data_IF_386917149814
#
_entry.id   IF_386917149814
#
_cell.length_a   1.000
_cell.length_b   1.000
_cell.length_c   1.000
_cell.angle_alpha   90.00
_cell.angle_beta   90.00
_cell.angle_gamma   90.00
#
_symmetry.space_group_name_H-M   'P 1'
#
loop_
_entity.id
_entity.type
_entity.pdbx_description
1 polymer ?
#
# COMPACT_ATOMS: atom_id res chain seq x y z
N UNK A 1 14.42 30.90 8.94
CA UNK A 1 14.23 29.74 9.84
C UNK A 1 14.04 30.04 10.73
N UNK A 2 12.61 29.47 11.55
CA UNK A 2 12.27 29.97 13.04
C UNK A 2 13.10 28.86 13.63
N UNK A 3 13.28 29.64 14.95
CA UNK A 3 14.07 28.75 16.03
C UNK A 3 13.65 27.49 16.19
N UNK A 4 14.82 26.65 15.93
CA UNK A 4 14.73 25.06 16.52
C UNK A 4 13.63 24.89 17.11
N UNK A 5 12.77 24.33 16.75
CA UNK A 5 11.57 23.42 17.78
C UNK A 5 11.88 22.63 19.30
N UNK A 6 12.14 23.22 20.14
CA UNK A 6 12.20 22.72 21.26
C UNK A 6 11.20 21.49 21.81
N UNK A 7 11.17 20.10 21.55
CA UNK A 7 11.34 19.06 22.12
C UNK A 7 10.32 19.47 23.49
N UNK A 8 9.22 19.16 23.51
CA UNK A 8 8.13 19.35 24.91
C UNK A 8 8.30 17.67 25.11
N UNK A 9 7.99 17.96 26.64
CA UNK A 9 8.26 16.45 27.56
C UNK A 9 6.99 15.40 26.53
N UNK A 10 6.21 15.84 26.11
CA UNK A 10 5.33 15.29 25.82
C UNK A 10 6.00 14.13 24.26
N UNK A 11 6.13 15.02 23.89
CA UNK A 11 6.87 14.32 22.08
C UNK A 11 8.04 13.85 22.32
N UNK A 12 9.01 14.11 23.90
CA UNK A 12 10.04 13.22 24.10
C UNK A 12 9.62 11.42 24.75
N UNK A 13 8.40 11.60 25.51
CA UNK A 13 7.97 10.58 26.17
C UNK A 13 7.12 9.51 25.09
N UNK A 14 7.26 10.29 23.63
CA UNK A 14 6.74 9.36 22.92
C UNK A 14 7.81 8.72 21.98
N UNK A 15 9.09 9.47 21.52
CA UNK A 15 10.06 9.26 21.11
C UNK A 15 10.71 7.76 22.24
N UNK A 16 11.18 8.03 23.08
CA UNK A 16 11.74 7.56 24.03
C UNK A 16 10.73 5.91 24.38
N UNK A 17 9.43 5.82 24.07
CA UNK A 17 8.40 4.68 24.23
C UNK A 17 8.63 4.12 22.68
N UNK A 18 8.75 4.80 21.45
CA UNK A 18 9.53 4.16 20.87
C UNK A 18 11.07 3.50 20.27
N UNK A 19 11.65 4.35 20.88
CA UNK A 19 12.94 3.45 21.33
C UNK A 19 13.11 2.64 22.37
N UNK A 20 11.95 2.48 23.42
CA UNK A 20 12.10 1.22 24.18
C UNK A 20 11.45 0.33 23.76
N UNK A 21 10.81 0.58 22.97
CA UNK A 21 9.91 -0.65 22.42
C UNK A 21 10.86 -1.56 21.43
N UNK A 22 11.45 -0.71 20.71
CA UNK A 22 12.87 -1.62 19.50
C UNK A 22 14.32 -1.94 20.48
N UNK A 23 14.51 -1.27 21.36
CA UNK A 23 15.99 -1.78 22.01
C UNK A 23 15.24 -2.62 23.44
N UNK A 24 14.33 -2.66 24.09
CA UNK A 24 13.73 -3.67 25.18
C UNK A 24 13.11 -4.65 24.68
N UNK A 25 12.04 -4.51 23.94
CA UNK A 25 10.70 -5.51 23.68
C UNK A 25 11.38 -6.52 22.22
N UNK A 26 11.92 -5.95 21.85
CA UNK A 26 12.30 -6.55 20.55
C UNK A 26 11.85 -6.36 19.07
N UNK A 27 10.86 -5.28 19.32
CA UNK A 27 10.75 -4.80 17.77
C UNK A 27 11.66 -4.06 16.58
N UNK A 28 11.37 -4.28 15.53
CA UNK A 28 12.58 -3.87 14.54
C UNK A 28 11.37 -3.03 13.59
N UNK A 29 12.32 -2.13 13.10
CA UNK A 29 11.86 -1.21 11.67
C UNK A 29 11.65 -2.65 10.53
N UNK A 30 12.29 -3.75 10.55
CA UNK A 30 12.05 -4.65 9.59
C UNK A 30 10.50 -5.62 9.74
N UNK A 31 10.58 -5.66 11.19
CA UNK A 31 8.60 -6.13 11.39
C UNK A 31 7.78 -5.15 11.31
N UNK A 32 7.76 -3.87 11.45
CA UNK A 32 6.65 -3.27 11.25
C UNK A 32 6.82 -2.92 9.36
N UNK A 33 7.68 -2.92 8.74
CA UNK A 33 7.36 -3.21 7.50
C UNK A 33 6.63 -4.32 6.72
N UNK A 34 6.39 -5.66 8.17
CA UNK A 34 5.54 -6.53 7.47
C UNK A 34 4.26 -6.32 7.63
N UNK A 35 3.78 -5.24 8.43
CA UNK A 35 2.75 -4.78 8.69
C UNK A 35 2.08 -4.23 7.94
N UNK A 36 1.05 -4.45 6.89
CA UNK A 36 0.71 -3.89 5.66
C UNK A 36 -0.88 -3.47 5.54
N UNK A 37 -1.26 -4.42 6.69
CA UNK A 37 -2.95 -4.20 6.84
C UNK A 37 -3.17 -3.35 8.16
N UNK A 38 -2.88 -2.10 8.36
CA UNK A 38 -3.38 -1.09 9.24
C UNK A 38 -2.90 -1.64 10.81
N UNK A 39 -2.02 -2.67 10.83
CA UNK A 39 -2.20 -3.38 12.23
C UNK A 39 -1.34 -2.29 13.26
N UNK A 40 0.00 -1.46 12.91
CA UNK A 40 -0.07 -0.62 13.86
C UNK A 40 -1.30 0.42 14.21
N UNK A 41 -1.64 1.06 12.89
CA UNK A 41 -2.79 2.23 13.61
C UNK A 41 -3.50 1.73 14.43
N UNK A 42 -4.21 0.31 14.04
CA UNK A 42 -4.97 -0.34 14.67
C UNK A 42 -4.94 -0.35 16.18
N UNK A 43 -3.56 -1.04 16.01
CA UNK A 43 -2.76 -1.17 17.69
C UNK A 43 -2.77 0.42 18.62
N UNK A 44 -2.57 1.33 17.58
CA UNK A 44 -2.84 2.52 18.39
C UNK A 44 -3.89 3.26 18.97
N UNK A 45 -4.85 2.90 17.57
CA UNK A 45 -5.90 3.34 17.85
C UNK A 45 -6.46 2.41 19.45
N UNK A 46 -6.78 1.64 19.39
CA UNK A 46 -6.84 0.18 20.63
C UNK A 46 -6.39 1.08 21.70
N UNK A 47 -4.76 1.48 21.91
CA UNK A 47 -5.01 2.05 23.38
C UNK A 47 -5.40 3.63 23.47
N UNK A 48 -5.21 4.37 22.05
CA UNK A 48 -5.90 5.59 22.28
C UNK A 48 -6.99 5.42 22.92
N UNK A 49 -8.30 4.35 22.62
CA UNK A 49 -9.75 4.31 22.75
C UNK A 49 -9.74 3.93 24.01
N UNK A 50 -8.99 2.82 24.38
CA UNK A 50 -9.07 2.27 25.81
C UNK A 50 -8.07 2.67 26.80
N UNK A 51 -7.54 3.93 26.81
CA UNK A 51 -6.11 4.62 27.94
C UNK A 51 -6.68 4.22 29.14
N UNK A 52 -6.14 4.18 30.21
CA UNK A 52 -6.39 4.31 31.39
C UNK A 52 -7.21 3.19 31.99
N UNK A 53 -7.83 1.88 31.18
CA UNK A 53 -8.87 1.14 31.55
C UNK A 53 -8.00 -0.36 31.90
N UNK A 54 -7.66 -0.71 32.69
CA UNK A 54 -6.73 -1.75 32.87
C UNK A 54 -7.04 -3.05 33.02
N UNK A 55 -6.59 -3.90 32.48
CA UNK A 55 -7.84 -5.23 32.20
C UNK A 55 -8.51 -6.10 31.34
N UNK A 56 -8.93 -4.71 30.48
CA UNK A 56 -9.78 -4.35 29.23
C UNK A 56 -8.79 -5.47 28.60
N UNK A 57 -9.41 -5.77 27.43
CA UNK A 57 -9.04 -6.26 26.20
C UNK A 57 -9.98 -5.76 25.09
N UNK A 58 -9.26 -6.03 23.88
CA UNK A 58 -10.44 -5.73 22.38
C UNK A 58 -9.95 -6.49 21.68
N UNK A 59 -11.11 -6.74 20.62
CA UNK A 59 -11.27 -7.27 19.85
C UNK A 59 -10.57 -7.22 18.18
N UNK A 60 -10.36 -5.82 18.21
CA UNK A 60 -10.11 -4.63 17.46
C UNK A 60 -8.37 -4.92 17.74
N UNK A 61 -7.53 -5.65 18.92
CA UNK A 61 -6.41 -5.71 18.81
C UNK A 61 -5.82 -6.49 17.56
N UNK A 62 -5.17 -6.03 17.38
CA UNK A 62 -4.40 -7.00 15.66
C UNK A 62 -3.58 -8.24 15.91
N UNK A 63 -2.94 -8.01 16.91
CA UNK A 63 -2.03 -9.61 17.47
C UNK A 63 -2.43 -10.22 18.38
N UNK A 64 -1.75 -11.21 18.92
CA UNK A 64 -2.44 -11.91 19.97
C UNK A 64 -2.65 -11.21 21.77
N UNK A 65 -4.11 -11.25 21.56
CA UNK A 65 -4.78 -10.87 22.63
C UNK A 65 -3.74 -10.41 24.48
N UNK A 66 -3.08 -11.75 24.37
CA UNK A 66 -2.48 -11.67 25.58
C UNK A 66 -0.74 -10.72 25.60
N UNK A 67 -1.00 -9.95 24.25
CA UNK A 67 0.32 -8.93 24.26
C UNK A 67 -0.08 -7.44 24.47
N UNK A 68 -1.50 -7.65 24.02
CA UNK A 68 -1.74 -6.13 24.50
C UNK A 68 -2.09 -6.43 26.07
N UNK A 69 -1.01 -4.88 26.56
CA UNK A 69 -1.20 -4.15 28.18
C UNK A 69 -1.32 -3.42 28.35
N UNK A 70 -2.94 -2.92 28.71
CA UNK A 70 -3.37 -1.94 28.60
C UNK A 70 -2.56 -1.14 30.45
N UNK A 71 -2.67 0.22 30.33
CA UNK A 71 -2.64 0.56 32.52
C UNK A 71 -3.36 1.09 32.82
N UNK A 72 -3.50 1.51 33.97
CA UNK A 72 -4.76 2.43 35.09
C UNK A 72 -3.38 3.80 34.36
N UNK A 73 -2.78 4.04 34.41
CA UNK A 73 -2.02 5.32 34.04
C UNK A 73 -2.31 5.38 32.58
N UNK A 74 -3.65 6.91 32.15
CA UNK A 74 -3.98 7.37 31.00
C UNK A 74 -2.85 7.33 29.69
N UNK A 75 -1.87 8.32 30.69
CA UNK A 75 -1.04 9.16 29.89
C UNK A 75 -0.12 7.78 29.16
N UNK A 76 0.43 7.02 30.28
CA UNK A 76 1.16 5.80 29.37
C UNK A 76 0.77 5.18 28.77
N UNK A 77 -0.65 5.27 28.46
CA UNK A 77 -1.25 3.75 27.44
C UNK A 77 -1.31 4.94 26.12
N UNK A 78 -1.63 6.48 26.51
CA UNK A 78 -1.72 7.50 25.13
C UNK A 78 0.11 7.54 24.42
N UNK A 79 0.78 7.53 25.46
CA UNK A 79 2.66 7.59 24.47
C UNK A 79 2.62 6.39 24.14
N UNK A 80 1.90 4.95 24.43
CA UNK A 80 2.55 3.89 23.79
C UNK A 80 1.38 4.26 22.52
N UNK A 81 0.53 4.76 22.13
CA UNK A 81 -0.38 4.61 21.20
C UNK A 81 0.33 5.65 20.17
N UNK A 82 1.03 6.95 20.70
CA UNK A 82 2.01 7.68 20.06
C UNK A 82 3.02 6.98 19.62
N UNK A 83 3.86 5.92 20.29
CA UNK A 83 4.86 5.38 19.86
C UNK A 83 4.50 4.46 18.41
N UNK A 84 3.21 3.48 18.47
CA UNK A 84 2.91 2.66 17.51
C UNK A 84 2.45 3.94 16.29
N UNK A 85 1.76 4.77 16.67
CA UNK A 85 1.56 5.72 15.14
C UNK A 85 2.88 6.18 14.88
N UNK A 86 4.01 6.76 15.11
CA UNK A 86 5.45 6.84 15.06
C UNK A 86 6.02 5.73 14.33
N UNK A 87 6.20 4.66 14.91
CA UNK A 87 6.04 2.77 14.03
C UNK A 87 5.56 3.33 12.37
N UNK A 88 4.19 3.56 12.98
CA UNK A 88 3.58 3.68 10.83
C UNK A 88 4.00 4.57 10.14
N UNK A 89 4.45 5.69 10.87
CA UNK A 89 4.84 7.04 9.81
C UNK A 89 5.87 6.73 9.61
N UNK A 90 7.10 6.07 10.34
CA UNK A 90 8.31 5.40 9.65
C UNK A 90 8.28 4.49 8.63
N UNK A 91 7.14 3.43 9.18
CA UNK A 91 7.25 2.41 7.57
C UNK A 91 6.60 3.17 6.56
N UNK A 92 5.87 4.38 6.36
CA UNK A 92 5.20 4.64 5.37
C UNK A 92 6.53 5.76 4.58
N UNK A 93 7.23 5.97 5.85
CA UNK A 93 8.53 7.17 5.06
C UNK A 93 9.35 6.28 4.36
N UNK A 94 9.63 4.94 4.66
CA UNK A 94 10.87 4.13 4.26
C UNK A 94 10.34 3.15 2.70
N UNK A 95 8.36 3.58 2.72
CA UNK A 95 8.14 2.63 1.50
C UNK A 95 8.10 3.24 -0.02
N UNK A 96 8.95 2.68 -0.91
CA UNK A 96 9.09 3.13 -2.01
C UNK A 96 7.48 3.06 -2.87
N UNK A 97 7.07 4.29 -2.88
CA UNK A 97 6.14 4.21 -3.72
C UNK A 97 6.60 3.94 -5.59
N UNK A 98 5.88 3.14 -6.27
CA UNK A 98 5.76 3.04 -7.51
C UNK A 98 5.69 4.75 -8.45
N UNK A 99 6.35 4.98 -9.49
CA UNK A 99 5.94 6.35 -10.10
C UNK A 99 6.30 5.97 -11.31
N UNK A 100 5.34 6.48 -11.82
CA UNK A 100 5.25 6.87 -13.77
C UNK A 100 6.48 6.36 -14.31
N UNK A 101 6.35 5.40 -15.09
CA UNK A 101 7.77 4.80 -15.64
C UNK A 101 7.08 4.96 -17.29
N UNK A 102 7.85 5.60 -18.17
CA UNK A 102 7.87 5.61 -19.53
C UNK A 102 7.50 4.09 -20.26
N UNK A 103 6.09 3.90 -20.72
CA UNK A 103 5.78 2.81 -21.68
C UNK A 103 6.65 2.41 -22.61
N UNK A 104 7.52 1.34 -22.67
CA UNK A 104 8.22 0.37 -23.31
C UNK A 104 7.59 -0.88 -23.40
N UNK A 105 6.85 -0.95 -24.78
CA UNK A 105 6.40 -2.50 -24.95
C UNK A 105 7.24 -3.21 -25.40
N UNK A 106 6.97 -4.59 -25.19
CA UNK A 106 7.39 -5.77 -26.33
C UNK A 106 7.78 -5.89 -27.64
N UNK A 107 7.88 -6.79 -28.26
CA UNK A 107 7.77 -7.05 -29.44
C UNK A 107 6.17 -7.70 -29.87
N UNK A 108 5.51 -7.96 -29.06
CA UNK A 108 4.25 -8.62 -28.72
C UNK A 108 3.37 -7.83 -28.09
N UNK A 109 3.79 -6.07 -27.73
CA UNK A 109 2.97 -4.84 -27.44
C UNK A 109 2.73 -5.24 -25.68
N UNK A 110 3.09 -6.33 -25.36
CA UNK A 110 2.96 -6.11 -23.79
C UNK A 110 3.76 -5.34 -23.37
N UNK A 111 3.63 -5.05 -22.00
CA UNK A 111 4.06 -3.96 -21.18
C UNK A 111 3.87 -4.45 -19.18
N UNK A 112 4.96 -4.46 -18.54
CA UNK A 112 4.85 -4.42 -16.88
C UNK A 112 6.05 -3.56 -16.80
N UNK A 113 5.37 -2.65 -15.59
CA UNK A 113 6.29 -1.56 -15.41
C UNK A 113 7.25 -2.30 -14.20
N UNK A 114 8.32 -1.75 -14.42
CA UNK A 114 9.84 -2.61 -13.67
C UNK A 114 9.67 -2.85 -12.36
N UNK A 115 9.06 -2.16 -11.63
CA UNK A 115 8.97 -2.11 -10.07
C UNK A 115 7.49 -2.46 -9.96
N UNK A 116 6.47 -3.29 -10.60
CA UNK A 116 5.87 -4.04 -10.43
C UNK A 116 6.35 -5.30 -9.98
N UNK A 117 5.92 -5.81 -8.39
CA UNK A 117 6.40 -7.13 -8.09
C UNK A 117 5.69 -8.37 -8.71
N UNK A 118 6.36 -9.55 -8.81
CA UNK A 118 5.88 -10.44 -9.61
C UNK A 118 4.89 -11.23 -8.24
N UNK A 119 3.25 -11.16 -7.86
CA UNK A 119 2.49 -12.10 -7.24
C UNK A 119 2.29 -13.19 -7.31
N UNK A 120 2.79 -14.00 -8.14
CA UNK A 120 2.73 -15.46 -8.19
C UNK A 120 1.11 -15.45 -8.64
N UNK A 121 0.51 -14.73 -9.60
CA UNK A 121 -1.11 -15.17 -9.73
C UNK A 121 -2.10 -14.93 -8.67
N UNK A 122 -1.25 -14.40 -7.21
CA UNK A 122 -2.10 -14.08 -6.13
C UNK A 122 -2.97 -13.01 -6.00
N UNK A 123 -4.03 -12.88 -6.20
CA UNK A 123 -4.74 -11.83 -6.34
C UNK A 123 -4.97 -11.24 -5.17
N UNK A 124 -4.90 -11.93 -3.68
CA UNK A 124 -4.85 -10.86 -2.92
C UNK A 124 -3.41 -10.28 -2.33
N UNK A 125 -2.81 -10.80 -2.68
CA UNK A 125 -1.50 -10.03 -2.78
C UNK A 125 -1.49 -8.79 -4.07
N UNK A 126 -1.61 -8.71 -4.72
CA UNK A 126 -1.55 -7.84 -5.56
C UNK A 126 -2.93 -6.57 -5.34
N UNK A 127 -3.86 -7.29 -4.55
CA UNK A 127 -4.68 -6.14 -4.19
C UNK A 127 -4.18 -5.43 -3.06
N UNK A 128 -3.44 -6.19 -1.82
CA UNK A 128 -2.78 -5.72 -0.94
C UNK A 128 -1.85 -4.81 -1.16
N UNK A 129 -0.81 -4.68 -2.29
CA UNK A 129 0.23 -4.08 -2.24
C UNK A 129 -0.28 -2.88 -3.32
N UNK A 130 -1.16 -2.53 -4.46
CA UNK A 130 -2.29 -1.75 -4.73
C UNK A 130 -2.87 -0.91 -3.32
N UNK A 131 -3.24 -1.80 -2.76
CA UNK A 131 -4.12 -0.13 -1.29
C UNK A 131 -2.58 -0.04 -0.46
N UNK A 132 -1.73 -0.64 -0.20
CA UNK A 132 -0.27 -0.18 0.50
C UNK A 132 0.21 0.80 -0.23
N UNK A 133 0.38 0.84 -1.69
CA UNK A 133 0.91 2.15 -2.37
C UNK A 133 -0.07 2.89 -2.41
N UNK A 134 -0.98 2.99 -2.19
CA UNK A 134 -2.67 3.94 -2.39
C UNK A 134 -2.87 4.29 -4.09
N UNK A 135 -3.02 3.21 -4.43
CA UNK A 135 -3.29 3.19 -5.89
C UNK A 135 -4.86 2.75 -6.11
N UNK A 136 -5.71 3.68 -7.27
CA UNK A 136 -6.78 3.51 -7.60
C UNK A 136 -6.05 2.91 -9.34
N UNK A 137 -7.07 1.71 -9.43
CA UNK A 137 -6.80 0.96 -10.86
C UNK A 137 -8.43 1.09 -11.49
N UNK A 138 -7.64 1.38 -12.86
CA UNK A 138 -8.83 1.12 -13.95
C UNK A 138 -8.38 0.46 -15.07
N UNK A 139 -8.95 -0.97 -16.00
CA UNK A 139 -9.02 -1.23 -16.62
C UNK A 139 -9.51 -1.34 -17.57
N UNK A 140 -8.79 -1.34 -19.35
CA UNK A 140 -9.60 -1.85 -20.51
C UNK A 140 -8.92 -3.00 -21.27
N UNK A 141 -9.76 -3.19 -21.88
CA UNK A 141 -9.69 -4.45 -22.66
C UNK A 141 -9.83 -4.22 -23.61
N UNK A 142 -8.39 -4.94 -24.68
CA UNK A 142 -8.82 -4.59 -26.34
C UNK A 142 -9.90 -4.81 -26.69
N UNK A 143 -10.74 -5.85 -26.23
CA UNK A 143 -12.02 -5.77 -27.42
C UNK A 143 -12.87 -4.89 -27.10
N UNK A 144 -12.98 -4.20 -25.75
CA UNK A 144 -14.11 -3.52 -25.54
C UNK A 144 -13.19 -1.71 -25.91
N UNK A 145 -12.51 -1.68 -25.89
CA UNK A 145 -11.80 -0.61 -25.81
C UNK A 145 -11.38 0.04 -27.82
N UNK A 146 -11.02 -0.74 -28.44
CA UNK A 146 -10.51 -0.82 -29.63
C UNK A 146 -11.13 -0.50 -30.55
N UNK A 147 -11.15 -0.24 -31.56
CA UNK A 147 -12.13 -0.29 -33.17
C UNK A 147 -12.93 -1.83 -33.14
N UNK A 148 -13.83 -2.09 -33.93
CA UNK A 148 -13.87 -3.47 -33.77
C UNK A 148 -12.99 -4.21 -34.91
N UNK A 149 -12.21 -3.46 -36.20
CA UNK A 149 -11.48 -3.93 -36.72
C UNK A 149 -9.81 -4.65 -35.95
N UNK A 150 -9.47 -3.83 -35.24
CA UNK A 150 -8.61 -4.19 -34.19
C UNK A 150 -8.58 -5.31 -33.32
N UNK A 151 -9.78 -4.98 -32.57
CA UNK A 151 -10.20 -6.24 -31.68
C UNK A 151 -10.72 -7.60 -32.76
N UNK A 152 -11.45 -7.36 -34.06
CA UNK A 152 -12.02 -8.52 -35.04
C UNK A 152 -10.00 -9.52 -35.28
N UNK A 153 -9.47 -8.12 -35.58
CA UNK A 153 -8.22 -9.00 -36.19
C UNK A 153 -7.01 -9.74 -35.01
N UNK A 154 -7.13 -9.63 -33.52
CA UNK A 154 -6.54 -9.59 -32.62
C UNK A 154 -7.50 -10.99 -32.65
N UNK A 155 -8.58 -11.51 -32.53
CA UNK A 155 -9.64 -12.68 -31.95
C UNK A 155 -9.24 -13.67 -33.19
N UNK A 156 -8.96 -13.47 -34.40
CA UNK A 156 -9.06 -13.85 -35.53
C UNK A 156 -7.21 -14.67 -35.95
N UNK A 157 -6.28 -13.29 -34.98
CA UNK A 157 -4.78 -13.83 -35.45
C UNK A 157 -4.14 -15.35 -34.83
N UNK A 158 -4.32 -15.66 -34.37
CA UNK A 158 -3.65 -16.57 -33.27
C UNK A 158 -2.86 -16.34 -32.58
N UNK A 159 -2.46 -14.77 -33.05
CA UNK A 159 -1.04 -14.05 -32.43
C UNK A 159 -1.49 -13.28 -31.43
N UNK A 160 -0.50 -13.50 -29.92
CA UNK A 160 -0.82 -12.40 -29.10
C UNK A 160 -0.10 -10.97 -29.67
N UNK A 161 0.17 -10.74 -30.75
CA UNK A 161 0.74 -9.01 -31.14
C UNK A 161 -0.65 -8.34 -30.78
N UNK A 162 -0.28 -7.26 -29.62
CA UNK A 162 -1.26 -6.55 -29.56
C UNK A 162 -0.50 -5.00 -29.86
N UNK A 163 0.46 -4.68 -30.31
CA UNK A 163 1.31 -3.76 -30.40
C UNK A 163 0.80 -2.76 -31.43
N UNK A 164 -0.55 -3.08 -32.45
CA UNK A 164 -1.24 -1.92 -32.99
C UNK A 164 -2.31 -1.55 -31.75
N UNK A 165 -2.49 -1.72 -31.09
CA UNK A 165 -3.64 -0.83 -29.80
C UNK A 165 -2.78 0.14 -29.25
N UNK A 166 -3.97 0.87 -28.89
CA UNK A 166 -3.56 1.87 -28.11
C UNK A 166 -4.65 2.18 -27.35
N UNK A 167 -4.22 1.59 -25.91
CA UNK A 167 -5.15 1.51 -25.04
C UNK A 167 -5.88 2.69 -24.71
N UNK A 168 -7.08 3.19 -24.35
CA UNK A 168 -7.68 4.34 -23.90
C UNK A 168 -7.19 4.80 -22.40
N UNK A 169 -6.78 6.13 -22.35
CA UNK A 169 -6.23 6.38 -20.75
C UNK A 169 -7.94 6.99 -20.32
N UNK A 170 -8.08 6.42 -19.09
CA UNK A 170 -9.57 6.83 -18.58
C UNK A 170 -8.94 8.62 -18.17
N UNK A 171 -10.59 8.40 -18.03
CA UNK A 171 -10.71 10.35 -17.51
C UNK A 171 -10.14 10.88 -16.39
N UNK A 172 -9.25 11.95 -16.09
CA UNK A 172 -9.06 12.70 -15.25
C UNK A 172 -7.14 12.79 -15.16
N UNK A 173 -6.50 13.25 -14.35
CA UNK A 173 -5.28 13.37 -14.52
C UNK A 173 -4.71 12.64 -13.44
N UNK A 174 -3.10 12.35 -13.63
CA UNK A 174 -2.36 11.08 -12.79
C UNK A 174 -2.10 9.65 -12.92
N UNK A 175 -3.00 9.71 -14.28
CA UNK A 175 -2.82 8.07 -14.80
C UNK A 175 -1.25 7.59 -15.44
N UNK A 176 -1.01 6.43 -15.01
CA UNK A 176 0.21 6.26 -15.53
C UNK A 176 -0.23 4.44 -15.86
N UNK A 177 0.54 4.01 -16.67
CA UNK A 177 0.16 2.66 -17.06
C UNK A 177 1.13 1.69 -16.48
N UNK A 178 0.24 0.87 -15.38
CA UNK A 178 0.87 -0.22 -14.71
C UNK A 178 1.22 -1.48 -15.27
N UNK A 179 0.66 -2.26 -16.12
CA UNK A 179 0.46 -3.05 -17.26
C UNK A 179 0.23 -3.38 -18.41
N UNK A 180 0.76 -3.89 -19.74
CA UNK A 180 -0.13 -4.14 -20.72
C UNK A 180 -0.05 -6.19 -20.64
N UNK A 181 -0.84 -7.05 -20.68
CA UNK A 181 -1.00 -8.72 -20.79
C UNK A 181 -1.91 -9.00 -21.43
N UNK A 182 -1.75 -10.30 -22.01
CA UNK A 182 -2.81 -10.99 -22.39
C UNK A 182 -3.90 -11.62 -21.17
N UNK A 183 -5.30 -12.06 -21.11
CA UNK A 183 -5.71 -12.98 -20.38
C UNK A 183 -6.24 -13.90 -20.95
N UNK A 184 -5.97 -15.44 -20.62
CA UNK A 184 -6.05 -16.37 -20.72
C UNK A 184 -8.13 -16.63 -21.98
N UNK A 185 -8.85 -15.96 -21.17
CA UNK A 185 -10.28 -15.62 -21.55
C UNK A 185 -10.55 -14.90 -22.18
N UNK A 186 -9.96 -13.08 -21.62
CA UNK A 186 -10.25 -12.25 -22.34
C UNK A 186 -9.44 -11.85 -23.37
N UNK A 187 -8.67 -11.68 -23.96
CA UNK A 187 -7.46 -11.20 -24.76
C UNK A 187 -6.51 -9.87 -23.66
N UNK A 188 -6.31 -9.03 -24.26
CA UNK A 188 -5.46 -8.22 -23.92
C UNK A 188 -6.15 -7.30 -22.98
N UNK A 189 -5.75 -6.66 -21.76
CA UNK A 189 -5.91 -6.14 -20.84
C UNK A 189 -4.84 -4.52 -20.27
N UNK A 190 -5.27 -3.42 -20.58
CA UNK A 190 -4.46 -2.43 -20.03
C UNK A 190 -4.89 -1.94 -18.88
N UNK A 191 -4.03 -1.95 -17.65
CA UNK A 191 -4.07 -1.40 -16.24
C UNK A 191 -3.99 -0.08 -16.07
N UNK A 192 -4.58 0.94 -15.89
CA UNK A 192 -4.16 2.02 -15.17
C UNK A 192 -4.32 2.24 -14.00
N UNK A 193 -3.16 3.30 -13.75
CA UNK A 193 -3.02 3.29 -12.06
C UNK A 193 -2.96 4.96 -11.91
N UNK A 194 -3.50 5.10 -10.73
CA UNK A 194 -3.30 6.45 -10.19
C UNK A 194 -3.26 6.92 -8.61
N UNK A 195 -2.42 7.79 -8.03
CA UNK A 195 -2.80 8.37 -7.25
C UNK A 195 -3.62 8.36 -6.45
N UNK A 196 -4.29 7.63 -5.24
CA UNK A 196 -6.10 8.15 -4.69
C UNK A 196 -5.72 9.12 -3.62
N UNK A 197 -4.00 8.92 -2.96
CA UNK A 197 -3.91 9.76 -1.73
C UNK A 197 -2.96 10.04 -1.92
N UNK A 198 -2.19 10.94 -1.04
CA UNK A 198 -0.60 11.49 -0.66
C UNK A 198 -0.29 10.26 0.24
N UNK A 199 0.37 9.69 0.24
CA UNK A 199 0.91 8.61 1.21
C UNK A 199 1.27 9.32 3.04
#
# INVERSE_FOLDING_TARGET
MPEGLRMNKAAHSVITERHRQVTEEGYSIHRDDVYVRNELAEAAAVYAVLAGKPGCSSSAWPWDKKTFKPSDDRRRDLVKAGALILAEIERLDRMQLIQPYPVQRDDEGMFAHPDLPNFDEDPDKSKLWLQEQGLEICSVSLETDAPEEIADRYFSSDSPDCSYWEPSMPAGEGWFCLAIHDTEEGGPYCFWARREVTP
#
